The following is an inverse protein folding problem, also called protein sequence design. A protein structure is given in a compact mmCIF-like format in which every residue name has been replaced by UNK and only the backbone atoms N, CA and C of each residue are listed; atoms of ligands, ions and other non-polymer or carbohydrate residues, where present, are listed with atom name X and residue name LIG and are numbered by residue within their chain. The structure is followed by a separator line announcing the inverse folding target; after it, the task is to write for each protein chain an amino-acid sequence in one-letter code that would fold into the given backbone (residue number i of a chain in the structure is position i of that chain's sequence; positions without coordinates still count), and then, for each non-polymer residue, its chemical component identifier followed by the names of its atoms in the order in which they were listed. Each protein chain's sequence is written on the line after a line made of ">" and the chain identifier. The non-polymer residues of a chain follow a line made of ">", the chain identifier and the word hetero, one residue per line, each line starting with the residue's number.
data_IF_072410396690
#
_entry.id   IF_072410396690
#
_cell.length_a   1.000
_cell.length_b   1.000
_cell.length_c   1.000
_cell.angle_alpha   90.00
_cell.angle_beta   90.00
_cell.angle_gamma   90.00
#
_symmetry.space_group_name_H-M   'P 1'
#
loop_
_entity.id
_entity.type
_entity.pdbx_description
1 polymer ?
#
# COMPACT_ATOMS: atom_id res chain seq x y z
N UNK A 1 -2.49 34.82 -12.82
CA UNK A 1 -2.60 35.27 -14.54
C UNK A 1 -3.75 36.58 -14.56
N UNK A 2 -4.48 36.32 -14.57
CA UNK A 2 -5.25 37.66 -15.10
C UNK A 2 -5.41 39.08 -14.46
N UNK A 3 -4.96 38.86 -13.20
CA UNK A 3 -4.46 40.16 -12.94
C UNK A 3 -3.75 41.13 -12.74
N UNK A 4 -2.67 40.06 -13.71
CA UNK A 4 -1.07 40.92 -14.15
C UNK A 4 -1.72 41.31 -15.91
N UNK A 5 -2.30 40.87 -16.36
CA UNK A 5 -2.64 40.85 -17.78
C UNK A 5 -4.06 42.05 -17.76
N UNK A 6 -4.50 42.25 -16.98
CA UNK A 6 -5.75 43.56 -16.90
C UNK A 6 -4.53 44.69 -16.67
N UNK A 7 -3.83 44.30 -15.36
CA UNK A 7 -2.51 45.64 -15.39
C UNK A 7 -1.61 46.12 -15.95
N UNK A 8 -1.43 45.26 -17.21
CA UNK A 8 -0.49 45.31 -18.28
C UNK A 8 -1.31 46.22 -19.67
N UNK A 9 -2.26 45.60 -19.56
CA UNK A 9 -3.20 46.22 -20.86
C UNK A 9 -3.89 47.75 -20.18
N UNK A 10 -3.87 47.85 -18.69
CA UNK A 10 -4.17 48.85 -18.63
C UNK A 10 -3.21 50.33 -18.71
N UNK A 11 -2.20 49.91 -18.00
CA UNK A 11 -0.87 50.56 -17.87
C UNK A 11 -0.74 51.00 -20.06
N UNK A 12 -0.80 50.24 -20.71
CA UNK A 12 -0.20 50.15 -22.09
C UNK A 12 -1.06 51.05 -23.23
N UNK A 13 -2.94 51.35 -22.39
CA UNK A 13 -3.82 51.73 -23.32
C UNK A 13 -3.74 53.58 -22.95
N UNK A 14 -3.31 53.42 -21.89
CA UNK A 14 -3.51 55.47 -21.14
C UNK A 14 -4.95 55.23 -21.34
N UNK A 15 -5.86 55.21 -22.10
CA UNK A 15 -7.41 54.94 -21.63
C UNK A 15 -8.41 53.96 -21.32
N UNK A 16 -9.29 54.10 -20.36
CA UNK A 16 -10.14 52.94 -20.24
C UNK A 16 -11.57 53.34 -20.74
N UNK A 17 -11.40 52.41 -22.21
CA UNK A 17 -12.83 52.49 -23.05
C UNK A 17 -13.95 51.06 -22.50
N UNK A 18 -15.13 51.22 -22.10
CA UNK A 18 -16.36 50.28 -22.14
C UNK A 18 -16.03 49.02 -22.97
N UNK A 19 -15.67 49.49 -24.19
CA UNK A 19 -15.49 47.69 -24.54
C UNK A 19 -14.49 47.00 -24.57
N UNK A 20 -12.97 47.82 -24.04
CA UNK A 20 -12.03 47.54 -23.32
C UNK A 20 -12.45 46.32 -22.23
N UNK A 21 -13.33 46.73 -21.49
CA UNK A 21 -13.39 46.25 -19.92
C UNK A 21 -14.58 44.75 -20.04
N UNK A 22 -15.35 45.25 -21.32
CA UNK A 22 -16.44 43.91 -21.87
C UNK A 22 -15.32 43.19 -22.40
N UNK A 23 -14.69 43.10 -23.40
CA UNK A 23 -13.57 42.01 -24.17
C UNK A 23 -12.50 41.48 -22.71
N UNK A 24 -12.28 42.23 -21.78
CA UNK A 24 -11.32 41.45 -21.41
C UNK A 24 -12.00 40.37 -20.29
N UNK A 25 -13.27 40.82 -19.55
CA UNK A 25 -14.91 40.26 -18.96
C UNK A 25 -14.78 38.78 -19.96
N UNK A 26 -15.11 38.59 -21.26
CA UNK A 26 -16.06 38.14 -21.85
C UNK A 26 -14.34 36.89 -21.86
N UNK A 27 -12.96 37.41 -22.02
CA UNK A 27 -11.86 36.59 -22.01
C UNK A 27 -12.28 35.67 -21.30
N UNK A 28 -12.29 35.92 -19.54
CA UNK A 28 -11.85 35.46 -18.46
C UNK A 28 -13.31 34.56 -18.27
N UNK A 29 -14.68 35.05 -18.66
CA UNK A 29 -15.83 34.14 -18.94
C UNK A 29 -15.34 32.75 -19.57
N UNK A 30 -15.19 33.10 -20.88
CA UNK A 30 -14.36 31.94 -21.52
C UNK A 30 -13.38 31.18 -20.74
N UNK A 31 -12.22 31.71 -20.63
CA UNK A 31 -11.14 30.97 -19.89
C UNK A 31 -11.86 30.01 -18.82
N UNK A 32 -12.65 30.67 -18.19
CA UNK A 32 -13.21 30.07 -16.72
C UNK A 32 -14.11 28.95 -17.15
N UNK A 33 -14.94 29.29 -17.88
CA UNK A 33 -16.05 28.49 -18.34
C UNK A 33 -15.36 27.28 -19.59
N UNK A 34 -14.69 27.55 -19.94
CA UNK A 34 -13.65 26.16 -20.55
C UNK A 34 -12.71 25.32 -19.79
N UNK A 35 -12.30 25.90 -18.67
CA UNK A 35 -11.71 25.07 -17.24
C UNK A 35 -12.35 24.78 -16.32
N UNK A 36 -13.68 24.99 -16.04
CA UNK A 36 -15.06 24.28 -15.54
C UNK A 36 -15.18 23.27 -16.22
N UNK A 37 -15.34 23.34 -18.00
CA UNK A 37 -16.05 22.00 -18.50
C UNK A 37 -14.88 21.11 -18.66
N UNK A 38 -13.58 21.81 -19.14
CA UNK A 38 -12.68 20.27 -18.99
C UNK A 38 -12.33 19.82 -17.42
N UNK A 39 -12.91 20.34 -16.72
CA UNK A 39 -12.58 20.04 -14.90
C UNK A 39 -14.05 18.97 -14.88
N UNK A 40 -14.74 19.48 -15.34
CA UNK A 40 -15.84 18.17 -15.37
C UNK A 40 -15.92 17.19 -16.14
N UNK A 41 -15.51 17.53 -17.39
CA UNK A 41 -15.37 16.06 -18.35
C UNK A 41 -13.24 15.46 -17.55
N UNK A 42 -13.32 15.51 -16.50
CA UNK A 42 -12.10 14.52 -16.35
C UNK A 42 -12.66 13.22 -15.58
N UNK A 43 -11.97 12.24 -16.05
CA UNK A 43 -12.20 10.86 -15.04
C UNK A 43 -12.26 10.68 -13.61
N UNK A 44 -13.64 10.28 -13.39
CA UNK A 44 -12.96 10.13 -11.50
C UNK A 44 -12.03 8.99 -11.39
N UNK A 45 -10.74 9.68 -11.28
CA UNK A 45 -9.33 9.46 -10.89
C UNK A 45 -9.62 8.54 -9.51
N UNK A 46 -10.87 8.81 -8.94
CA UNK A 46 -10.90 8.29 -7.50
C UNK A 46 -10.75 6.70 -7.64
N UNK A 47 -12.38 6.07 -8.61
CA UNK A 47 -12.59 5.02 -8.54
C UNK A 47 -11.65 4.00 -9.05
N UNK A 48 -11.11 4.71 -10.08
CA UNK A 48 -9.34 3.75 -10.54
C UNK A 48 -8.52 3.47 -9.78
N UNK A 49 -8.21 4.70 -8.55
CA UNK A 49 -7.20 4.66 -7.55
C UNK A 49 -7.90 2.99 -6.48
N UNK A 50 -9.23 3.29 -6.09
CA UNK A 50 -9.75 2.35 -5.01
C UNK A 50 -9.75 0.74 -5.71
N UNK A 51 -9.79 0.84 -7.17
CA UNK A 51 -10.00 -0.49 -8.06
C UNK A 51 -8.62 -0.94 -7.72
N UNK A 52 -7.56 -0.28 -7.98
CA UNK A 52 -6.08 -0.60 -8.22
C UNK A 52 -5.55 -1.06 -6.90
N UNK A 53 -5.96 -0.11 -5.64
CA UNK A 53 -5.58 -0.10 -4.44
C UNK A 53 -6.41 -2.10 -3.84
N UNK A 54 -7.65 -2.47 -4.60
CA UNK A 54 -8.69 -3.43 -4.43
C UNK A 54 -7.59 -4.74 -4.70
N UNK A 55 -7.18 -4.71 -6.35
CA UNK A 55 -6.28 -5.01 -6.99
C UNK A 55 -5.58 -5.66 -6.05
N UNK A 56 -4.50 -5.04 -5.83
CA UNK A 56 -3.06 -4.97 -4.43
C UNK A 56 -3.21 -5.55 -3.67
N UNK A 57 -4.41 -5.36 -2.75
CA UNK A 57 -4.71 -6.03 -1.70
C UNK A 57 -5.45 -7.66 -1.98
N UNK A 58 -6.14 -7.59 -2.90
CA UNK A 58 -6.31 -9.01 -3.48
C UNK A 58 -4.84 -10.01 -3.90
N UNK A 59 -4.12 -9.68 -4.68
CA UNK A 59 -2.97 -9.98 -4.70
C UNK A 59 -2.02 -10.53 -3.63
N UNK A 60 -1.93 -9.52 -2.35
CA UNK A 60 -1.37 -9.20 -1.30
C UNK A 60 -1.86 -10.95 -0.23
N UNK A 61 -2.97 -11.31 -0.64
CA UNK A 61 -3.70 -11.90 0.42
C UNK A 61 -3.47 -13.44 -0.51
N UNK A 62 -3.63 -13.48 -1.97
CA UNK A 62 -3.04 -14.08 -2.32
C UNK A 62 -1.61 -15.12 -2.38
N UNK A 63 -0.57 -13.87 -2.46
CA UNK A 63 0.33 -14.34 -1.42
C UNK A 63 0.85 -15.07 -0.18
N UNK A 64 -0.21 -14.14 0.73
CA UNK A 64 0.08 -14.97 2.07
C UNK A 64 -0.48 -16.13 2.26
N UNK A 65 -1.68 -16.04 1.49
CA UNK A 65 -2.27 -17.65 1.57
C UNK A 65 -1.35 -18.79 1.09
N UNK A 66 -0.57 -18.42 0.00
CA UNK A 66 0.42 -19.12 -0.42
C UNK A 66 1.59 -19.61 0.12
N UNK A 67 2.02 -18.38 1.01
CA UNK A 67 3.37 -18.38 1.95
C UNK A 67 2.69 -19.84 3.02
N UNK A 68 1.48 -19.31 3.66
CA UNK A 68 1.28 -20.33 4.68
C UNK A 68 1.20 -21.74 4.15
N UNK A 69 0.53 -21.87 2.76
CA UNK A 69 0.73 -23.48 2.13
C UNK A 69 1.79 -23.95 1.88
N UNK A 70 2.72 -23.27 1.79
CA UNK A 70 4.20 -23.46 1.49
C UNK A 70 5.52 -23.81 2.26
N UNK A 71 5.10 -23.10 3.67
CA UNK A 71 5.62 -23.51 4.76
C UNK A 71 5.39 -25.17 5.44
N UNK A 72 4.22 -25.66 5.29
CA UNK A 72 3.98 -27.08 5.62
C UNK A 72 4.89 -27.90 4.52
N UNK A 73 4.45 -27.62 3.15
CA UNK A 73 5.41 -28.45 2.16
C UNK A 73 6.52 -28.27 2.10
N UNK A 74 7.20 -30.14 2.41
CA UNK A 74 8.83 -30.84 2.27
C UNK A 74 9.35 -30.05 0.58
N UNK A 75 8.68 -30.70 0.18
CA UNK A 75 8.76 -29.82 -1.81
C UNK A 75 8.38 -28.27 -1.94
N UNK A 76 9.35 -27.73 -2.22
CA UNK A 76 8.91 -26.30 -2.60
C UNK A 76 9.14 -25.66 -3.88
N UNK A 77 9.94 -26.74 -4.94
CA UNK A 77 10.49 -26.71 -5.94
C UNK A 77 9.54 -25.92 -7.28
N UNK A 78 8.13 -25.90 -7.16
CA UNK A 78 7.04 -24.71 -7.81
C UNK A 78 7.12 -23.36 -7.11
N UNK A 79 7.18 -23.25 -6.34
CA UNK A 79 7.49 -22.07 -4.97
C UNK A 79 8.36 -21.48 -5.70
N UNK A 80 7.74 -20.74 -6.93
CA UNK A 80 8.26 -19.41 -7.72
C UNK A 80 7.82 -17.72 -7.41
N UNK A 81 9.15 -17.24 -7.30
CA UNK A 81 8.60 -15.67 -6.85
C UNK A 81 8.29 -14.96 -8.16
N UNK A 82 7.63 -15.37 -9.22
CA UNK A 82 6.67 -14.45 -10.57
C UNK A 82 5.46 -13.58 -9.52
N UNK A 83 4.67 -14.08 -8.68
CA UNK A 83 3.99 -13.23 -8.02
C UNK A 83 4.24 -12.01 -7.65
N UNK A 84 5.60 -11.95 -7.05
CA UNK A 84 5.75 -10.63 -6.65
C UNK A 84 6.77 -9.84 -7.81
N UNK A 85 6.78 -10.16 -8.98
CA UNK A 85 7.45 -9.28 -10.02
C UNK A 85 6.19 -8.66 -10.50
N UNK A 86 4.66 -9.50 -10.73
CA UNK A 86 3.52 -9.04 -11.00
C UNK A 86 3.02 -7.73 -9.36
N UNK A 87 2.71 -7.89 -8.66
CA UNK A 87 2.84 -6.84 -7.54
C UNK A 87 3.93 -6.10 -7.29
N UNK A 88 5.18 -5.60 -7.86
CA UNK A 88 5.86 -4.81 -8.27
C UNK A 88 5.96 -3.70 -9.41
N UNK A 89 4.61 -4.40 -10.44
CA UNK A 89 4.10 -3.80 -11.81
C UNK A 89 2.58 -3.19 -11.12
N UNK A 90 2.07 -3.69 -10.16
CA UNK A 90 1.03 -3.51 -9.63
C UNK A 90 1.54 -2.14 -8.72
N UNK A 91 2.13 -2.21 -8.17
CA UNK A 91 2.07 -1.11 -7.04
C UNK A 91 2.98 -0.27 -7.72
N UNK A 92 3.87 -0.17 -8.76
CA UNK A 92 4.23 0.87 -9.75
C UNK A 92 3.09 1.60 -10.54
N UNK A 93 2.42 1.07 -10.92
CA UNK A 93 1.01 1.49 -11.57
C UNK A 93 0.08 2.40 -10.52
N UNK A 94 0.16 1.83 -9.43
CA UNK A 94 -1.14 2.32 -8.09
C UNK A 94 -0.08 3.51 -8.01
N UNK A 95 1.27 3.58 -7.61
CA UNK A 95 1.83 5.02 -7.55
C UNK A 95 1.76 6.11 -8.73
N UNK A 96 2.00 5.69 -9.50
CA UNK A 96 1.88 6.24 -10.50
C UNK A 96 0.33 7.33 -10.61
N UNK A 97 -0.79 6.59 -10.56
CA UNK A 97 -1.77 7.24 -10.28
C UNK A 97 -2.53 7.81 -8.82
N UNK A 98 -1.39 7.80 -7.60
CA UNK A 98 -1.49 8.21 -6.63
C UNK A 98 -0.78 9.79 -6.91
N UNK A 99 0.00 9.72 -7.53
CA UNK A 99 0.60 10.99 -7.78
C UNK A 99 0.15 11.67 -8.52
N UNK A 100 -0.54 11.07 -9.76
CA UNK A 100 -1.57 11.74 -11.04
C UNK A 100 -2.68 12.71 -9.60
N UNK A 101 -3.38 11.89 -8.90
CA UNK A 101 -4.75 12.28 -8.21
C UNK A 101 -4.11 13.30 -7.37
N UNK A 102 -2.75 12.92 -6.36
CA UNK A 102 -2.50 13.96 -5.68
C UNK A 102 -2.24 15.08 -6.50
N UNK A 103 -1.61 15.64 -7.05
CA UNK A 103 -1.15 16.61 -8.27
C UNK A 103 -2.30 17.48 -8.62
N UNK A 104 -3.33 16.82 -9.16
CA UNK A 104 -4.42 17.13 -9.66
C UNK A 104 -5.95 17.96 -8.48
N UNK A 105 -5.19 17.85 -7.63
CA UNK A 105 -7.07 17.63 -6.65
C UNK A 105 -5.89 18.65 -5.28
N UNK A 106 -5.85 19.63 -5.43
CA UNK A 106 -5.42 20.80 -4.48
C UNK A 106 -6.68 20.86 -3.13
N UNK A 107 -7.22 20.01 -2.76
CA UNK A 107 -8.22 19.92 -1.22
C UNK A 107 -8.58 18.91 -1.25
N UNK A 108 -8.18 18.70 0.06
CA UNK A 108 -8.34 17.62 1.36
C UNK A 108 -7.46 16.00 0.96
N UNK A 109 -8.07 15.07 1.09
CA UNK A 109 -8.02 13.58 1.44
C UNK A 109 -6.60 12.91 0.39
N UNK A 110 -6.12 14.02 -0.07
CA UNK A 110 -5.12 13.82 -1.55
C UNK A 110 -3.94 12.67 -0.95
N UNK A 111 -3.41 12.75 0.59
CA UNK A 111 -2.38 11.89 0.73
C UNK A 111 -2.65 10.67 0.84
N UNK A 112 -3.78 10.11 1.37
CA UNK A 112 -4.14 8.65 2.08
C UNK A 112 -4.06 7.80 0.69
N UNK A 113 -4.70 8.34 -0.21
CA UNK A 113 -4.03 6.71 -1.40
C UNK A 113 -2.64 6.68 -1.71
N UNK A 114 -1.68 7.20 -1.42
CA UNK A 114 -0.26 7.73 -1.79
C UNK A 114 0.27 7.10 -0.86
N UNK A 115 0.30 7.51 0.51
CA UNK A 115 0.17 7.02 1.70
C UNK A 115 0.06 5.41 2.19
N UNK A 116 -1.29 4.59 1.85
CA UNK A 116 -1.51 3.33 2.07
C UNK A 116 -0.97 2.66 0.52
N UNK A 117 -0.78 3.43 -0.96
CA UNK A 117 0.50 2.71 -1.58
C UNK A 117 1.95 2.78 -0.87
N UNK A 118 2.43 3.47 -0.09
CA UNK A 118 3.87 3.32 0.43
C UNK A 118 3.68 2.08 1.92
N UNK A 119 2.64 2.57 2.23
CA UNK A 119 2.40 1.16 3.23
C UNK A 119 2.65 -0.31 2.65
N UNK A 120 1.98 -0.28 1.07
CA UNK A 120 1.46 -1.68 0.55
C UNK A 120 3.11 -2.21 -0.06
N UNK A 121 4.37 -1.07 -0.63
CA UNK A 121 5.29 -1.10 -0.90
C UNK A 121 6.40 -1.94 0.11
N UNK A 122 6.20 -1.23 1.88
CA UNK A 122 7.00 -1.56 2.66
C UNK A 122 6.70 -2.81 2.93
N UNK A 123 5.43 -3.46 2.78
CA UNK A 123 5.04 -4.50 3.12
C UNK A 123 5.14 -5.71 2.37
N UNK A 124 5.14 -5.48 0.92
CA UNK A 124 5.73 -5.92 0.09
C UNK A 124 7.03 -6.56 -0.10
N UNK A 125 7.68 -5.59 0.54
CA UNK A 125 9.23 -5.63 0.77
C UNK A 125 9.43 -7.07 1.97
N UNK A 126 8.41 -6.73 3.34
CA UNK A 126 8.56 -7.78 3.90
C UNK A 126 8.41 -9.21 3.38
N UNK A 127 7.03 -9.38 2.72
CA UNK A 127 6.86 -10.53 2.13
C UNK A 127 7.67 -11.43 1.62
N UNK A 128 8.58 -10.64 0.64
CA UNK A 128 9.91 -11.29 -0.26
C UNK A 128 10.67 -11.53 0.33
N UNK A 129 11.14 -11.06 1.84
CA UNK A 129 11.93 -11.53 3.09
C UNK A 129 11.30 -13.15 3.41
N UNK A 130 10.10 -12.95 3.92
CA UNK A 130 9.57 -13.48 4.49
C UNK A 130 9.32 -15.48 3.30
N UNK A 131 9.11 -15.12 2.17
CA UNK A 131 9.35 -15.76 1.28
C UNK A 131 10.51 -16.40 1.01
N UNK A 132 11.77 -15.09 0.86
CA UNK A 132 13.40 -16.80 0.82
C UNK A 132 13.46 -16.95 2.25
N UNK A 133 13.02 -16.94 3.17
CA UNK A 133 13.03 -17.89 4.48
C UNK A 133 12.34 -18.76 3.84
N UNK A 134 10.88 -19.12 3.90
CA UNK A 134 10.09 -19.97 3.62
C UNK A 134 11.20 -21.26 2.53
N UNK A 135 11.59 -20.67 1.65
CA UNK A 135 12.31 -21.66 0.15
C UNK A 135 13.82 -21.70 1.18
N UNK A 136 14.04 -21.51 1.70
CA UNK A 136 15.06 -22.11 2.63
C UNK A 136 15.24 -23.36 3.28
N UNK A 137 13.25 -23.25 4.18
CA UNK A 137 13.35 -24.26 5.50
C UNK A 137 13.50 -25.58 4.48
N UNK A 138 14.65 -26.56 4.90
CA UNK A 138 14.86 -27.53 4.54
C UNK A 138 14.01 -28.82 4.89
N UNK A 139 13.43 -28.53 6.52
CA UNK A 139 12.65 -30.12 7.26
C UNK A 139 10.82 -28.84 7.36
N UNK A 140 9.92 -30.08 8.15
CA UNK A 140 9.07 -28.80 8.60
C UNK A 140 9.47 -29.23 10.17
N UNK A 141 9.63 -28.57 10.80
CA UNK A 141 9.51 -28.31 11.73
C UNK A 141 7.96 -28.46 12.52
N UNK A 142 7.62 -29.54 13.45
CA UNK A 142 6.01 -29.26 14.23
C UNK A 142 5.63 -27.53 14.37
N UNK A 143 6.58 -26.94 14.88
CA UNK A 143 6.26 -25.42 14.89
C UNK A 143 5.63 -24.91 13.27
N UNK A 144 5.75 -25.31 12.20
CA UNK A 144 5.51 -24.63 11.17
C UNK A 144 3.94 -24.22 11.66
N UNK A 145 3.22 -25.26 11.61
CA UNK A 145 1.84 -25.84 11.12
C UNK A 145 1.08 -24.36 11.91
N UNK A 146 1.78 -24.14 13.56
CA UNK A 146 0.88 -23.06 14.27
C UNK A 146 1.47 -21.66 13.65
N UNK A 147 2.48 -21.35 12.80
CA UNK A 147 2.87 -19.90 12.10
C UNK A 147 2.07 -20.19 10.66
N UNK A 148 2.32 -21.05 10.31
CA UNK A 148 1.60 -21.18 8.84
C UNK A 148 0.03 -20.92 8.59
N UNK A 149 -1.11 -21.37 10.13
CA UNK A 149 -1.87 -21.23 10.57
C UNK A 149 -2.21 -19.57 10.70
N UNK A 150 -1.48 -19.07 11.79
CA UNK A 150 -1.57 -17.51 11.82
C UNK A 150 -1.07 -16.70 10.57
N UNK A 151 -0.36 -17.09 9.27
CA UNK A 151 -0.18 -16.32 8.19
C UNK A 151 -1.48 -16.39 8.00
N UNK A 152 -2.41 -17.73 7.38
CA UNK A 152 -3.11 -17.92 6.74
C UNK A 152 -4.31 -16.89 7.29
N UNK A 153 -4.96 -16.55 8.81
CA UNK A 153 -5.38 -15.56 9.71
C UNK A 153 -5.07 -14.42 8.73
N UNK A 154 -3.44 -14.11 8.67
CA UNK A 154 -3.45 -12.52 8.71
C UNK A 154 -3.78 -12.27 7.02
N UNK A 155 -3.60 -13.29 5.79
CA UNK A 155 -4.85 -13.53 4.89
C UNK A 155 -6.30 -12.88 5.32
N UNK A 156 -6.86 -13.62 5.97
CA UNK A 156 -8.37 -13.71 5.91
C UNK A 156 -8.85 -12.28 6.56
N UNK A 157 -7.77 -11.85 7.65
CA UNK A 157 -8.47 -10.78 8.29
C UNK A 157 -7.57 -9.34 7.36
N UNK A 158 -6.93 -9.34 6.42
CA UNK A 158 -6.63 -8.52 5.86
C UNK A 158 -6.83 -7.23 5.37
N UNK A 159 -8.95 -7.19 6.10
CA UNK A 159 -9.44 -5.97 5.52
C UNK A 159 -8.84 -4.20 5.78
N UNK A 160 -9.11 -3.24 5.23
CA UNK A 160 -8.47 -2.50 5.64
C UNK A 160 -8.85 -1.74 6.78
N UNK A 161 -9.80 -1.68 7.46
CA UNK A 161 -10.77 -1.50 8.55
C UNK A 161 -9.71 -2.26 9.96
N UNK A 162 -9.15 -3.21 9.63
CA UNK A 162 -8.51 -4.04 10.83
C UNK A 162 -7.47 -3.10 11.21
N UNK A 163 -7.05 -3.06 12.61
CA UNK A 163 -6.49 -2.03 13.10
C UNK A 163 -5.23 -3.29 13.78
N UNK A 164 -5.13 -4.68 13.16
CA UNK A 164 -4.12 -5.73 13.77
C UNK A 164 -4.05 -5.95 15.07
N UNK A 165 -4.50 -5.48 16.14
CA UNK A 165 -3.86 -5.20 17.08
C UNK A 165 -4.61 -6.95 18.02
N UNK A 166 -5.01 -7.44 17.55
CA UNK A 166 -5.76 -8.88 18.14
C UNK A 166 -4.60 -9.74 17.63
N UNK A 167 -4.16 -9.59 15.89
CA UNK A 167 -3.54 -10.13 15.23
C UNK A 167 -2.07 -10.08 16.10
N UNK A 168 -1.34 -9.07 16.44
CA UNK A 168 -0.47 -8.73 17.16
C UNK A 168 -0.25 -9.06 18.29
N UNK A 169 -1.62 -9.26 18.89
CA UNK A 169 -1.63 -9.90 20.55
C UNK A 169 -1.89 -12.00 19.91
N UNK A 170 -1.92 -12.27 19.36
CA UNK A 170 -1.93 -13.37 18.82
C UNK A 170 -0.53 -14.02 18.64
N UNK A 171 0.48 -12.91 17.72
CA UNK A 171 1.81 -13.27 17.65
C UNK A 171 2.77 -13.40 18.98
N UNK A 172 2.22 -12.35 19.11
CA UNK A 172 3.25 -12.48 20.60
C UNK A 172 2.82 -13.70 21.88
N UNK A 173 1.41 -13.93 21.60
CA UNK A 173 1.09 -15.66 22.24
C UNK A 173 1.87 -16.97 21.19
N UNK A 174 1.94 -16.70 20.10
CA UNK A 174 2.41 -17.75 19.40
C UNK A 174 4.17 -17.56 19.77
N UNK A 175 4.81 -16.39 19.54
CA UNK A 175 6.03 -16.57 20.02
C UNK A 175 6.67 -16.36 21.47
N UNK A 176 5.84 -16.64 22.72
CA UNK A 176 6.26 -17.15 23.69
C UNK A 176 5.64 -18.61 23.62
N UNK A 177 4.53 -18.83 23.06
CA UNK A 177 5.04 -20.73 23.18
C UNK A 177 5.78 -21.21 22.50
N UNK A 178 7.10 -20.73 21.47
CA UNK A 178 8.41 -21.22 21.35
C UNK A 178 9.38 -20.99 22.19
N UNK A 179 9.36 -19.90 22.49
CA UNK A 179 10.52 -19.77 23.80
C UNK A 179 10.41 -21.01 25.28
N UNK A 180 9.29 -21.30 25.11
CA UNK A 180 9.52 -22.30 25.96
C UNK A 180 9.32 -23.60 25.73
N UNK A 181 9.61 -24.14 24.54
CA UNK A 181 10.05 -25.07 23.65
C UNK A 181 11.21 -25.80 24.31
N UNK A 182 11.85 -27.36 23.90
CA UNK A 182 13.05 -27.62 24.21
C UNK A 182 13.86 -26.89 22.96
N UNK A 183 15.27 -27.38 23.59
CA UNK A 183 16.39 -26.73 22.62
C UNK A 183 16.36 -27.46 21.38
N UNK A 184 16.95 -27.27 20.31
CA UNK A 184 17.18 -27.86 18.86
C UNK A 184 18.10 -29.29 19.42
N UNK A 185 17.87 -30.22 18.75
CA UNK A 185 18.95 -31.36 19.07
C UNK A 185 19.74 -31.54 17.78
N UNK A 186 19.76 -30.81 17.00
CA UNK A 186 20.69 -30.74 15.80
C UNK A 186 20.60 -29.74 14.99
N UNK A 187 21.61 -29.01 14.15
CA UNK A 187 22.07 -28.05 13.54
C UNK A 187 21.07 -27.51 12.59
N UNK A 188 20.53 -28.56 12.10
CA UNK A 188 19.59 -28.39 11.08
C UNK A 188 18.11 -28.00 10.87
N UNK A 189 17.84 -28.50 12.69
CA UNK A 189 16.71 -28.13 13.46
C UNK A 189 16.77 -26.72 14.15
N UNK A 190 17.92 -26.66 14.87
CA UNK A 190 17.88 -24.99 14.91
C UNK A 190 17.99 -23.78 13.72
N UNK A 191 18.19 -24.59 12.58
CA UNK A 191 18.68 -23.29 11.39
C UNK A 191 17.55 -23.34 10.82
N UNK A 192 16.70 -24.09 11.00
CA UNK A 192 15.21 -24.10 10.53
C UNK A 192 14.23 -22.93 11.48
N UNK A 193 14.41 -23.54 12.84
CA UNK A 193 13.77 -22.37 14.06
C UNK A 193 14.26 -21.33 13.97
N UNK A 194 15.36 -21.28 13.63
CA UNK A 194 15.83 -19.55 13.46
C UNK A 194 14.90 -18.72 12.20
N UNK A 195 15.20 -19.87 11.52
CA UNK A 195 13.99 -19.32 9.93
C UNK A 195 12.47 -18.87 10.68
N UNK A 196 11.99 -20.12 11.09
CA UNK A 196 10.53 -19.64 11.74
C UNK A 196 10.61 -18.48 12.73
N UNK A 197 11.84 -18.33 13.23
CA UNK A 197 11.81 -17.06 14.55
C UNK A 197 11.56 -15.52 13.44
N UNK A 198 12.65 -15.48 12.56
CA UNK A 198 12.63 -14.65 11.81
C UNK A 198 11.15 -14.32 10.67
N UNK A 199 10.74 -15.04 10.24
CA UNK A 199 9.07 -15.23 9.58
C UNK A 199 8.44 -14.23 10.63
N UNK A 200 8.65 -14.94 11.98
CA UNK A 200 7.52 -14.42 12.88
C UNK A 200 7.76 -12.87 13.30
N UNK A 201 9.30 -12.72 13.35
CA UNK A 201 9.39 -10.94 13.26
C UNK A 201 9.07 -10.30 11.98
N UNK A 202 9.19 -10.79 11.15
CA UNK A 202 8.95 -10.06 9.69
C UNK A 202 7.04 -10.08 9.63
N UNK A 203 6.63 -10.96 10.22
CA UNK A 203 5.14 -10.79 10.54
C UNK A 203 4.68 -9.57 11.28
N UNK A 204 5.75 -9.69 12.39
CA UNK A 204 5.24 -8.73 13.47
C UNK A 204 5.58 -7.37 12.14
N UNK A 205 6.05 -6.84 11.96
CA UNK A 205 6.49 -5.94 11.20
C UNK A 205 5.81 -5.63 10.60
N UNK A 206 5.43 -6.55 9.24
CA UNK A 206 4.36 -6.26 8.27
C UNK A 206 2.70 -5.46 8.86
N UNK A 207 2.64 -6.37 10.24
CA UNK A 207 1.66 -6.20 11.11
C UNK A 207 1.42 -4.76 11.67
N UNK A 208 2.60 -4.04 12.04
CA UNK A 208 2.80 -2.84 12.53
C UNK A 208 3.26 -2.09 11.73
N UNK A 209 3.24 -1.83 10.57
CA UNK A 209 2.99 -0.74 9.30
C UNK A 209 2.00 -0.56 9.32
N UNK A 210 1.08 -1.53 9.50
CA UNK A 210 -0.16 -1.35 9.25
C UNK A 210 -0.77 -1.07 10.24
N UNK A 211 -0.71 -0.77 11.41
CA UNK A 211 -0.78 0.04 12.64
C UNK A 211 -0.39 1.43 12.91
N UNK A 212 0.44 1.67 12.29
CA UNK A 212 1.20 2.69 12.09
C UNK A 212 0.20 3.30 11.23
N UNK A 213 0.13 2.88 10.04
CA UNK A 213 -0.47 3.72 9.05
C UNK A 213 -1.99 4.10 9.56
N UNK A 214 -2.89 3.57 9.80
CA UNK A 214 -4.16 3.47 11.02
C UNK A 214 -4.44 4.33 11.93
N UNK A 215 -2.98 4.34 12.37
CA UNK A 215 -2.84 5.49 13.65
C UNK A 215 -2.69 7.04 12.89
N UNK A 216 -1.86 7.20 11.79
CA UNK A 216 -1.69 8.58 11.17
C UNK A 216 -2.74 8.45 10.63
N UNK A 217 -4.26 8.16 10.25
CA UNK A 217 -5.36 8.58 9.60
C UNK A 217 -6.01 8.50 10.55
N UNK A 218 -6.26 8.45 11.89
CA UNK A 218 -6.86 8.48 13.36
C UNK A 218 -6.66 10.21 13.70
N UNK A 219 -5.32 10.63 13.19
CA UNK A 219 -4.95 11.85 13.89
C UNK A 219 -5.74 13.05 12.83
N UNK A 220 -5.71 12.46 12.02
CA UNK A 220 -6.07 13.80 10.32
C UNK A 220 -7.73 13.99 10.60
N UNK A 221 -8.58 13.34 11.54
CA UNK A 221 -9.86 13.51 11.66
C UNK A 221 -10.03 13.87 12.32
#
# INVERSE_FOLDING_TARGET
>A
APVAVLCTHYISAGSCSWQMILNEFLILVIGVGVGILLNLFMPDSRAKLVAYQRTVDDKMVHILRRMSLYMERENKSDYTGECFDELDNMLANLKKEALYYMNNHFLGENDYYYENMQMRARQCIILKRVYSDIVRLTTTPQQVSALADFVMKVADEFAEENDVKELLEQLAGLRESYSVQELPRSREEFENRAMLYHIMEDMRAFLEIKREFAGACFLRE
#
